data_IF_966179787299
#
_entry.id   IF_966179787299
#
_cell.length_a   1.000
_cell.length_b   1.000
_cell.length_c   1.000
_cell.angle_alpha   90.00
_cell.angle_beta   90.00
_cell.angle_gamma   90.00
#
_symmetry.space_group_name_H-M   'P 1'
#
loop_
_entity.id
_entity.type
_entity.pdbx_description
1 polymer ?
#
# COMPACT_ATOMS: atom_id res chain seq x y z
N UNK A 1 12.75 -9.15 -11.38
CA UNK A 1 11.96 -9.40 -10.05
C UNK A 1 10.81 -8.68 -9.76
N UNK A 2 9.85 -9.12 -9.32
CA UNK A 2 8.75 -8.34 -8.83
C UNK A 2 9.07 -7.11 -7.75
N UNK A 3 8.51 -5.92 -7.60
CA UNK A 3 7.77 -4.93 -7.04
C UNK A 3 7.12 -4.88 -6.40
N UNK A 4 7.00 -4.75 -5.02
CA UNK A 4 5.42 -4.71 -4.11
C UNK A 4 5.47 -3.49 -3.54
N UNK A 5 4.92 -2.77 -3.12
CA UNK A 5 4.52 -1.73 -2.56
C UNK A 5 3.15 -1.96 -1.38
N UNK A 6 3.35 -2.10 -0.08
CA UNK A 6 2.69 -1.94 1.00
C UNK A 6 1.82 -0.14 1.35
N UNK A 7 0.96 -0.08 1.29
CA UNK A 7 0.20 1.28 1.62
C UNK A 7 -0.43 1.39 2.93
N UNK A 8 0.37 2.18 3.77
CA UNK A 8 -0.37 2.32 5.03
C UNK A 8 -1.00 3.20 4.97
N UNK A 9 -2.42 3.09 5.63
CA UNK A 9 -3.21 4.04 5.44
C UNK A 9 -3.76 4.58 6.72
N UNK A 10 -3.67 5.64 6.82
CA UNK A 10 -3.91 6.80 8.29
C UNK A 10 -5.32 7.86 8.06
N UNK A 11 -5.84 7.99 8.67
CA UNK A 11 -7.12 8.60 9.32
C UNK A 11 -8.47 7.26 8.81
N UNK A 12 -9.63 8.60 9.02
CA UNK A 12 -10.69 7.93 9.11
C UNK A 12 -11.68 8.20 7.32
N UNK A 13 -11.18 8.42 6.79
CA UNK A 13 -12.09 8.81 5.25
C UNK A 13 -11.80 7.70 4.40
N UNK A 14 -13.31 7.17 4.03
CA UNK A 14 -13.75 6.03 3.73
C UNK A 14 -13.05 5.81 2.23
N UNK A 15 -12.44 4.55 2.25
CA UNK A 15 -12.03 4.97 0.15
C UNK A 15 -13.21 4.55 -0.59
N UNK A 16 -12.78 5.20 -1.65
CA UNK A 16 -13.83 4.64 -3.02
C UNK A 16 -14.08 3.55 -2.97
N UNK A 17 -15.50 2.64 -2.95
CA UNK A 17 -15.63 1.33 -3.81
C UNK A 17 -16.30 1.44 -4.77
N UNK A 18 -15.75 0.92 -6.12
CA UNK A 18 -14.21 -0.08 -5.96
C UNK A 18 -13.46 0.78 -6.05
N UNK A 19 -12.09 0.20 -4.98
CA UNK A 19 -10.94 0.48 -4.71
C UNK A 19 -10.02 0.05 -5.60
N UNK A 20 -9.15 0.24 -6.26
CA UNK A 20 -7.90 -0.26 -7.07
C UNK A 20 -6.37 -0.07 -6.19
N UNK A 21 -6.16 -1.01 -5.38
CA UNK A 21 -4.79 -0.37 -5.02
C UNK A 21 -3.73 -0.53 -5.82
N UNK A 22 -3.73 -0.87 -7.16
CA UNK A 22 -2.85 -0.36 -8.11
C UNK A 22 -2.65 0.89 -8.13
N UNK A 23 -4.14 1.51 -8.63
CA UNK A 23 -4.19 3.24 -8.69
C UNK A 23 -3.42 4.09 -7.74
N UNK A 24 -3.61 3.35 -6.34
CA UNK A 24 -3.59 3.72 -5.27
C UNK A 24 -1.73 4.49 -5.46
N UNK A 25 -1.51 3.13 -5.80
CA UNK A 25 0.39 3.50 -5.90
C UNK A 25 0.48 4.16 -7.41
N UNK A 26 0.07 4.11 -8.40
CA UNK A 26 0.29 5.75 -8.93
C UNK A 26 0.29 6.72 -8.87
N UNK A 27 -1.21 7.42 -8.23
CA UNK A 27 -1.52 8.33 -7.31
C UNK A 27 -0.23 8.84 -6.43
N UNK A 28 0.17 7.77 -5.79
CA UNK A 28 1.54 8.06 -4.66
C UNK A 28 2.89 8.11 -5.25
N UNK A 29 2.62 8.13 -6.82
CA UNK A 29 3.99 8.62 -7.48
C UNK A 29 4.93 7.30 -7.25
N UNK A 30 4.47 6.26 -6.35
CA UNK A 30 5.19 4.91 -6.25
C UNK A 30 4.68 3.78 -6.83
N UNK A 31 4.31 3.73 -8.32
CA UNK A 31 4.22 2.23 -9.18
C UNK A 31 4.90 1.14 -8.65
N UNK A 32 3.78 -0.43 -8.61
CA UNK A 32 4.52 -1.31 -7.95
C UNK A 32 3.89 -2.58 -8.99
N UNK A 33 4.44 -3.50 -9.45
CA UNK A 33 3.83 -4.84 -9.85
C UNK A 33 2.85 -5.21 -9.19
N UNK A 34 2.55 -5.14 -8.10
CA UNK A 34 1.71 -5.26 -6.93
C UNK A 34 1.91 -4.57 -6.14
N UNK A 35 0.40 -4.21 -5.28
CA UNK A 35 0.23 -2.81 -4.52
C UNK A 35 -0.47 -3.88 -3.36
N UNK A 36 -0.47 -3.53 -2.00
CA UNK A 36 -1.30 -4.11 -0.88
C UNK A 36 -1.73 -2.75 -0.11
N UNK A 37 -3.34 -2.88 0.38
CA UNK A 37 -3.22 -2.00 1.44
C UNK A 37 -3.30 -2.49 2.80
N UNK A 38 -2.81 -1.21 4.02
CA UNK A 38 -2.72 -1.50 5.23
C UNK A 38 -3.97 -0.89 5.84
N UNK A 39 -4.78 -1.13 6.31
CA UNK A 39 -5.93 -0.19 7.67
C UNK A 39 -6.76 -0.93 7.87
N UNK A 40 -6.98 0.16 9.31
CA UNK A 40 -7.84 -0.94 10.28
C UNK A 40 -9.44 -1.25 9.24
N UNK A 41 -9.86 -0.57 7.93
CA UNK A 41 -11.46 -0.95 7.38
C UNK A 41 -11.11 -1.42 6.36
N UNK A 42 -10.09 -1.72 5.65
CA UNK A 42 -9.71 -2.27 4.41
C UNK A 42 -8.90 -3.18 4.09
N UNK A 43 -8.33 -3.88 3.79
CA UNK A 43 -7.40 -4.58 2.93
C UNK A 43 -6.76 -5.68 3.83
N UNK A 44 -5.37 -5.64 4.24
CA UNK A 44 -5.07 -6.37 5.55
C UNK A 44 -4.80 -5.66 6.75
N UNK A 45 -4.70 -6.17 7.97
CA UNK A 45 -4.68 -5.80 9.16
C UNK A 45 -3.70 -5.34 9.70
N UNK A 46 -2.29 -5.84 9.04
CA UNK A 46 -1.34 -5.97 9.63
C UNK A 46 0.05 -5.51 8.52
N UNK A 47 1.09 -4.65 8.72
CA UNK A 47 2.01 -4.54 7.25
C UNK A 47 2.75 -5.78 7.35
N UNK A 48 2.96 -6.53 8.55
CA UNK A 48 3.78 -8.20 8.39
C UNK A 48 2.77 -8.92 7.59
N UNK A 49 1.73 -8.72 7.93
CA UNK A 49 0.86 -9.95 6.99
C UNK A 49 1.17 -9.59 5.31
N UNK A 50 0.66 -8.34 4.83
CA UNK A 50 1.02 -7.41 3.70
C UNK A 50 2.62 -7.98 3.12
N UNK A 51 3.68 -8.03 4.26
CA UNK A 51 5.26 -7.95 3.52
C UNK A 51 5.10 -9.75 3.38
N UNK A 52 4.61 -10.49 4.42
CA UNK A 52 4.59 -11.96 4.09
C UNK A 52 3.82 -12.50 3.11
N UNK A 53 2.65 -11.75 2.61
CA UNK A 53 2.02 -12.40 1.49
C UNK A 53 2.58 -12.16 0.03
N UNK A 54 3.43 -10.89 0.06
CA UNK A 54 3.86 -10.39 -1.11
C UNK A 54 5.06 -10.83 -1.43
N UNK A 55 5.95 -11.16 -0.34
CA UNK A 55 7.30 -12.15 0.15
C UNK A 55 6.79 -13.77 -0.75
N UNK A 56 5.85 -14.32 -0.08
CA UNK A 56 5.74 -15.74 -0.13
C UNK A 56 4.92 -16.24 -1.65
N UNK A 57 3.60 -15.28 -1.61
CA UNK A 57 2.69 -15.43 -2.53
C UNK A 57 3.03 -14.19 -3.98
N UNK A 58 3.34 -13.36 -3.68
CA UNK A 58 3.43 -12.03 -4.57
C UNK A 58 4.54 -12.29 -5.58
N UNK A 59 5.62 -13.09 -4.99
CA UNK A 59 7.00 -13.29 -5.66
C UNK A 59 7.61 -11.86 -5.64
N UNK A 60 7.74 -11.20 -4.67
CA UNK A 60 8.05 -9.69 -4.67
C UNK A 60 9.51 -10.20 -4.05
N UNK A 61 10.52 -9.16 -4.54
CA UNK A 61 12.36 -9.26 -4.41
C UNK A 61 12.55 -8.18 -3.51
N UNK A 62 11.35 -6.77 -3.65
CA UNK A 62 11.78 -5.52 -3.42
C UNK A 62 10.34 -4.76 -2.88
N UNK A 63 10.25 -4.70 -1.96
CA UNK A 63 8.82 -4.43 -1.06
C UNK A 63 8.83 -2.98 -0.38
N UNK A 64 8.25 -1.97 -0.80
CA UNK A 64 9.01 -0.77 -0.15
C UNK A 64 6.73 -0.16 0.46
N UNK A 65 7.59 0.62 1.73
CA UNK A 65 6.61 0.61 2.52
C UNK A 65 6.02 1.79 2.55
N UNK A 66 4.74 2.56 2.52
CA UNK A 66 4.68 4.06 2.05
C UNK A 66 3.51 4.52 3.21
N UNK A 67 3.99 5.12 4.51
CA UNK A 67 2.89 6.00 4.97
C UNK A 67 1.46 6.71 4.10
N UNK A 68 0.12 7.13 4.04
CA UNK A 68 -0.76 7.88 3.02
C UNK A 68 -1.24 8.13 4.20
N UNK A 69 -2.22 9.58 3.88
CA UNK A 69 -3.39 9.66 4.90
C UNK A 69 -4.63 9.40 3.71
N UNK A 70 -5.35 9.09 4.05
CA UNK A 70 -7.14 8.58 3.21
C UNK A 70 -7.20 10.39 3.51
N UNK A 71 -7.76 10.96 2.36
CA UNK A 71 -8.30 12.31 2.35
C UNK A 71 -9.57 12.05 1.72
N UNK A 72 -10.55 13.22 1.56
CA UNK A 72 -11.83 12.93 1.09
C UNK A 72 -11.96 12.87 -0.43
N UNK A 73 -12.78 11.75 -0.80
CA UNK A 73 -13.22 12.10 -2.21
C UNK A 73 -12.03 10.53 -2.95
N UNK A 74 -11.34 10.07 -1.92
CA UNK A 74 -10.28 8.47 -2.01
C UNK A 74 -8.64 9.27 -2.51
N UNK A 75 -9.00 10.48 -2.60
CA UNK A 75 -7.16 10.79 -2.72
C UNK A 75 -6.47 10.03 -1.45
N UNK A 76 -5.41 9.96 -1.83
CA UNK A 76 -4.27 10.11 -0.93
C UNK A 76 -3.21 10.37 -0.98
N UNK A 77 -2.20 11.02 0.31
CA UNK A 77 -1.71 11.98 0.37
C UNK A 77 -0.48 11.76 1.52
N UNK A 78 1.25 11.03 0.55
CA UNK A 78 1.90 10.50 1.12
C UNK A 78 2.03 11.45 1.90
N UNK A 79 2.57 11.18 3.55
CA UNK A 79 3.01 11.32 4.86
C UNK A 79 4.34 10.85 4.80
N UNK A 80 5.23 10.04 4.35
CA UNK A 80 6.70 10.29 4.74
C UNK A 80 7.33 9.63 2.93
N UNK A 81 8.12 9.67 2.82
CA UNK A 81 8.67 8.92 1.61
C UNK A 81 8.48 7.61 1.97
N UNK A 82 8.84 6.63 1.13
CA UNK A 82 8.78 5.56 0.75
C UNK A 82 9.86 4.53 1.34
N UNK A 83 10.00 3.88 2.55
CA UNK A 83 10.96 2.96 3.44
C UNK A 83 10.81 1.45 2.42
N UNK A 84 11.98 1.02 2.39
CA UNK A 84 12.60 0.31 1.45
C UNK A 84 12.42 -1.19 2.85
N UNK A 85 11.29 -2.05 2.64
CA UNK A 85 11.46 -3.14 3.36
C UNK A 85 12.58 -3.97 2.83
N UNK A 86 13.42 -4.56 3.56
CA UNK A 86 14.07 -5.83 2.86
C UNK A 86 14.00 -7.64 3.86
N UNK A 87 13.83 -7.85 2.70
CA UNK A 87 14.00 -9.36 3.28
C UNK A 87 15.26 -10.22 2.67
#
# INVERSE_FOLDING_TARGET
>A
MKQGLIVYLVGNAPLPEPYDPKDAGRSLGHPADRVELVSRDAGFFSVEDAWHFLMTRGGCGRIDLMVAESLEQGRLRPLSPAVRLCG
#
